data_IF_098525242905
#
_entry.id   IF_098525242905
#
_cell.length_a   1.000
_cell.length_b   1.000
_cell.length_c   1.000
_cell.angle_alpha   90.00
_cell.angle_beta   90.00
_cell.angle_gamma   90.00
#
_symmetry.space_group_name_H-M   'P 1'
#
loop_
_entity.id
_entity.type
_entity.pdbx_description
1 polymer ?
#
# COMPACT_ATOMS: atom_id res chain seq x y z
N UNK A 1 -5.14 54.28 -43.00
CA UNK A 1 -5.56 53.65 -42.08
C UNK A 1 -4.52 52.75 -41.53
N UNK A 2 -4.18 53.15 -40.38
CA UNK A 2 -3.15 52.22 -39.35
C UNK A 2 -3.47 52.43 -38.39
N UNK A 3 -4.80 52.79 -37.38
CA UNK A 3 -4.82 53.08 -36.14
C UNK A 3 -5.07 51.76 -35.66
N UNK A 4 -6.55 50.88 -36.48
CA UNK A 4 -7.08 49.84 -35.90
C UNK A 4 -5.96 48.83 -35.52
N UNK A 5 -4.70 48.35 -36.44
CA UNK A 5 -3.39 47.25 -35.97
C UNK A 5 -2.72 47.82 -34.74
N UNK A 6 -2.75 49.10 -34.67
CA UNK A 6 -2.06 49.38 -33.13
C UNK A 6 -2.37 49.06 -31.69
N UNK A 7 -3.74 48.94 -31.92
CA UNK A 7 -4.54 48.88 -30.62
C UNK A 7 -5.06 47.14 -30.58
N UNK A 8 -5.14 46.28 -31.74
CA UNK A 8 -5.50 45.65 -31.64
C UNK A 8 -3.90 44.36 -30.94
N UNK A 9 -2.83 44.92 -31.78
CA UNK A 9 -1.34 44.77 -31.23
C UNK A 9 -1.32 44.76 -29.49
N UNK A 10 -1.70 46.39 -29.65
CA UNK A 10 -1.63 46.27 -27.82
C UNK A 10 -2.83 45.55 -26.61
N UNK A 11 -4.08 45.47 -26.96
CA UNK A 11 -4.58 44.76 -26.65
C UNK A 11 -3.84 43.00 -26.87
N UNK A 12 -3.51 42.48 -27.91
CA UNK A 12 -2.86 41.18 -27.47
C UNK A 12 -1.57 41.10 -26.93
N UNK A 13 -0.48 41.77 -26.33
CA UNK A 13 0.43 42.43 -26.17
C UNK A 13 -0.08 41.92 -24.46
N UNK A 14 -1.16 42.63 -24.18
CA UNK A 14 -1.78 42.91 -22.94
C UNK A 14 -2.09 41.80 -21.94
N UNK A 15 -3.12 41.04 -23.11
CA UNK A 15 -3.71 39.85 -22.89
C UNK A 15 -2.31 38.68 -22.60
N UNK A 16 -1.81 38.50 -23.57
CA UNK A 16 -0.13 37.60 -23.41
C UNK A 16 0.29 37.45 -22.04
N UNK A 17 0.94 39.02 -21.59
CA UNK A 17 1.05 39.37 -20.36
C UNK A 17 0.18 38.70 -19.01
N UNK A 18 -1.22 39.24 -19.36
CA UNK A 18 -1.83 38.77 -18.11
C UNK A 18 -1.61 37.74 -18.74
N UNK A 19 -1.88 36.23 -19.36
CA UNK A 19 -1.72 34.85 -19.27
C UNK A 19 -0.47 34.41 -18.86
N UNK A 20 0.67 35.02 -19.31
CA UNK A 20 2.11 34.52 -18.89
C UNK A 20 2.26 35.33 -16.92
N UNK A 21 1.51 36.00 -16.85
CA UNK A 21 1.49 36.00 -14.87
C UNK A 21 0.92 35.19 -14.52
N UNK A 22 -0.68 34.86 -15.01
CA UNK A 22 -1.68 33.84 -14.67
C UNK A 22 -0.72 32.94 -14.36
N UNK A 23 -0.13 32.24 -15.71
CA UNK A 23 0.65 30.83 -15.96
C UNK A 23 1.84 31.16 -14.93
N UNK A 24 2.12 31.95 -14.33
CA UNK A 24 3.25 32.33 -13.52
C UNK A 24 2.81 31.75 -12.51
N UNK A 25 2.43 32.69 -11.54
CA UNK A 25 0.93 32.36 -10.18
C UNK A 25 0.95 31.21 -10.03
N UNK A 26 0.02 30.57 -11.15
CA UNK A 26 -0.10 29.36 -10.74
C UNK A 26 0.81 28.13 -10.62
N UNK A 27 1.87 28.34 -11.52
CA UNK A 27 2.97 27.39 -11.74
C UNK A 27 3.72 27.94 -10.09
N UNK A 28 3.86 29.02 -9.81
CA UNK A 28 4.67 28.64 -8.20
C UNK A 28 3.28 28.62 -7.21
N UNK A 29 1.67 28.52 -7.15
CA UNK A 29 1.39 27.68 -6.21
C UNK A 29 0.98 26.04 -6.54
N UNK A 30 1.03 25.67 -7.57
CA UNK A 30 1.45 24.49 -8.06
C UNK A 30 3.06 23.94 -7.25
N UNK A 31 3.64 24.65 -7.21
CA UNK A 31 5.25 24.12 -6.73
C UNK A 31 5.15 24.47 -5.18
N UNK A 32 4.55 25.05 -4.40
CA UNK A 32 4.42 25.20 -3.01
C UNK A 32 3.62 24.20 -2.52
N UNK A 33 2.24 24.17 -3.47
CA UNK A 33 0.69 23.28 -2.44
C UNK A 33 1.90 21.59 -2.87
N UNK A 34 2.13 21.17 -3.90
CA UNK A 34 3.28 20.01 -4.31
C UNK A 34 4.33 19.63 -2.99
N UNK A 35 4.95 20.76 -2.96
CA UNK A 35 6.20 20.56 -2.03
C UNK A 35 5.66 20.24 -0.54
N UNK A 36 4.38 21.18 -0.06
CA UNK A 36 3.75 20.83 1.08
C UNK A 36 3.18 19.22 0.93
N UNK A 37 2.59 19.19 -0.09
CA UNK A 37 1.96 17.28 -0.06
C UNK A 37 3.11 16.47 0.14
N UNK A 38 3.96 16.68 -0.33
CA UNK A 38 5.13 15.87 -0.82
C UNK A 38 5.52 15.89 0.87
N UNK A 39 5.88 17.30 1.58
CA UNK A 39 6.50 16.75 3.12
C UNK A 39 5.48 16.48 3.91
N UNK A 40 4.14 16.76 3.65
CA UNK A 40 3.21 15.99 4.23
C UNK A 40 3.26 13.80 3.95
N UNK A 41 3.50 13.98 3.20
CA UNK A 41 3.51 12.50 2.69
C UNK A 41 5.22 11.94 3.27
N UNK A 42 6.09 12.65 3.33
CA UNK A 42 7.54 12.39 4.25
C UNK A 42 7.70 12.46 5.01
N UNK A 43 6.83 13.15 5.96
CA UNK A 43 6.66 13.21 7.87
C UNK A 43 6.79 12.19 8.53
N UNK A 44 7.10 12.24 9.54
CA UNK A 44 7.47 10.90 10.24
C UNK A 44 6.03 10.60 10.85
N UNK A 45 5.92 9.18 10.68
CA UNK A 45 5.13 8.35 11.60
C UNK A 45 5.32 8.30 13.51
N UNK A 46 4.27 8.82 13.86
CA UNK A 46 4.57 8.70 15.61
C UNK A 46 4.06 7.06 15.84
N UNK A 47 4.77 6.15 16.10
CA UNK A 47 4.48 4.67 16.74
C UNK A 47 4.36 4.94 18.32
N UNK A 48 3.25 5.01 18.90
CA UNK A 48 3.07 5.21 20.46
C UNK A 48 3.67 4.51 21.05
N UNK A 49 4.18 4.10 21.59
CA UNK A 49 4.43 2.77 22.81
C UNK A 49 3.28 3.55 23.60
N UNK A 50 1.93 3.21 23.33
CA UNK A 50 0.97 2.77 24.27
C UNK A 50 0.82 1.79 25.57
N UNK A 51 1.42 1.05 25.79
CA UNK A 51 1.49 -0.49 26.82
C UNK A 51 2.95 -0.57 26.27
N UNK A 52 3.46 -0.82 27.90
CA UNK A 52 4.48 -0.98 28.17
C UNK A 52 5.04 -2.69 27.87
N UNK A 53 3.65 -3.70 28.16
CA UNK A 53 3.61 -4.81 27.21
C UNK A 53 4.18 -5.17 26.29
N UNK A 54 3.52 -4.00 25.22
CA UNK A 54 3.90 -3.84 23.83
C UNK A 54 4.83 -3.22 23.33
N UNK A 55 6.10 -3.21 23.99
CA UNK A 55 7.24 -2.35 23.51
C UNK A 55 7.87 -3.07 22.29
N UNK A 56 7.77 -2.44 21.06
CA UNK A 56 8.68 -3.40 19.76
C UNK A 56 10.20 -3.00 20.51
N UNK A 57 10.79 -4.26 20.30
CA UNK A 57 12.38 -4.19 20.87
C UNK A 57 13.29 -3.30 19.95
N UNK A 58 13.50 -1.89 19.79
CA UNK A 58 13.86 -1.18 19.21
C UNK A 58 15.48 -0.86 19.50
N UNK A 59 15.87 -1.37 20.56
CA UNK A 59 16.77 -2.15 20.73
C UNK A 59 17.33 -2.98 20.80
N UNK A 60 18.48 -3.62 20.50
CA UNK A 60 18.83 -5.25 20.37
C UNK A 60 20.42 -5.01 19.87
N UNK A 61 21.24 -5.35 20.49
CA UNK A 61 21.11 -6.79 20.53
C UNK A 61 21.63 -7.89 21.71
N UNK A 62 21.18 -9.02 22.04
CA UNK A 62 21.89 -10.42 22.35
C UNK A 62 22.42 -10.92 21.78
N UNK A 63 23.59 -12.03 22.01
CA UNK A 63 24.22 -12.87 21.37
C UNK A 63 23.84 -13.37 20.23
N UNK A 64 23.03 -14.31 20.47
CA UNK A 64 22.01 -14.83 19.09
C UNK A 64 21.41 -14.22 18.29
N UNK A 65 21.27 -12.29 18.30
CA UNK A 65 20.52 -12.01 17.28
C UNK A 65 22.42 -11.43 16.71
N UNK A 66 23.34 -11.00 17.28
CA UNK A 66 24.65 -11.04 16.19
C UNK A 66 24.96 -11.87 15.83
N UNK A 67 25.06 -13.11 16.39
CA UNK A 67 25.43 -14.08 15.66
C UNK A 67 24.26 -14.69 14.50
N UNK A 68 22.93 -14.64 13.97
CA UNK A 68 22.09 -14.83 12.85
C UNK A 68 23.06 -13.44 11.90
N UNK A 69 22.82 -12.26 12.23
CA UNK A 69 22.94 -11.31 11.77
C UNK A 69 24.81 -10.98 10.97
N UNK A 70 25.94 -12.22 11.73
CA UNK A 70 26.82 -12.22 11.60
C UNK A 70 27.30 -13.46 10.22
N UNK A 71 25.90 -14.63 10.23
CA UNK A 71 25.82 -15.20 9.22
C UNK A 71 25.31 -15.01 7.81
N UNK A 72 24.47 -13.90 8.11
CA UNK A 72 23.51 -13.10 7.09
C UNK A 72 24.59 -12.47 6.23
N UNK A 73 25.63 -11.41 6.85
CA UNK A 73 26.56 -10.89 5.96
C UNK A 73 27.45 -11.57 5.57
N UNK A 74 28.11 -12.67 6.46
CA UNK A 74 29.42 -13.88 5.99
C UNK A 74 28.82 -14.43 4.62
N UNK A 75 27.18 -14.48 4.30
CA UNK A 75 27.12 -15.42 3.31
C UNK A 75 26.14 -14.44 2.19
N UNK A 76 26.59 -13.30 2.45
CA UNK A 76 26.04 -11.98 1.42
C UNK A 76 26.08 -12.28 0.18
N UNK A 77 27.12 -13.56 -0.82
CA UNK A 77 27.30 -14.19 -1.91
C UNK A 77 26.58 -15.29 -2.46
N UNK A 78 25.53 -15.41 -1.29
CA UNK A 78 24.64 -16.46 -1.87
C UNK A 78 22.93 -15.97 -1.66
N UNK A 79 23.23 -14.77 -1.54
CA UNK A 79 21.35 -13.90 -1.41
C UNK A 79 21.19 -13.93 -2.89
N UNK A 80 20.02 -14.65 -2.95
CA UNK A 80 19.05 -14.28 -4.07
C UNK A 80 18.47 -13.03 -4.98
N UNK A 81 18.55 -12.25 -5.50
CA UNK A 81 17.59 -11.04 -5.60
C UNK A 81 15.97 -11.65 -6.12
N UNK A 82 15.43 -11.51 -5.25
CA UNK A 82 14.03 -11.58 -5.74
C UNK A 82 12.89 -9.90 -6.33
N UNK A 83 14.15 -9.12 -5.94
CA UNK A 83 13.39 -7.58 -6.78
C UNK A 83 13.96 -6.52 -6.34
N UNK A 84 14.09 -5.81 -7.31
CA UNK A 84 14.66 -4.28 -7.29
C UNK A 84 13.74 -3.38 -7.40
N UNK A 85 14.03 -1.77 -6.49
CA UNK A 85 12.90 -0.85 -7.08
C UNK A 85 13.80 0.34 -6.62
N UNK A 86 12.69 1.33 -6.58
CA UNK A 86 13.23 2.92 -5.95
C UNK A 86 14.27 2.84 -4.84
N UNK A 87 13.05 1.97 -3.64
CA UNK A 87 13.56 2.38 -2.45
C UNK A 87 15.03 1.39 -2.18
N UNK A 88 15.36 0.41 -2.85
CA UNK A 88 16.29 -0.46 -2.58
C UNK A 88 16.07 -2.25 -2.98
N UNK A 89 16.46 -3.13 -2.52
CA UNK A 89 16.65 -4.60 -3.20
C UNK A 89 15.61 -5.33 -2.83
N UNK A 90 15.23 -6.41 -2.65
CA UNK A 90 14.97 -7.51 -1.98
C UNK A 90 15.50 -8.63 -2.55
N UNK A 91 16.17 -9.53 -1.57
CA UNK A 91 17.10 -10.97 -1.49
C UNK A 91 16.28 -12.22 -0.93
N UNK A 92 16.06 -12.91 -0.94
CA UNK A 92 16.51 -14.54 -0.52
C UNK A 92 17.46 -15.27 0.09
N UNK A 93 17.67 -15.12 0.72
CA UNK A 93 18.59 -16.50 1.17
C UNK A 93 18.17 -17.12 2.24
N UNK A 94 18.60 -19.06 2.67
CA UNK A 94 17.67 -19.57 3.18
C UNK A 94 15.95 -19.45 3.41
N UNK A 95 15.94 -19.25 4.42
CA UNK A 95 14.34 -19.37 5.14
C UNK A 95 13.99 -17.84 5.03
N UNK A 96 15.05 -17.36 4.84
CA UNK A 96 15.16 -15.53 4.78
C UNK A 96 14.58 -14.57 3.98
N UNK A 97 13.89 -13.53 3.97
CA UNK A 97 14.00 -12.33 2.93
C UNK A 97 14.63 -11.20 3.92
N UNK A 98 15.58 -10.46 2.62
CA UNK A 98 16.24 -9.27 3.28
C UNK A 98 16.01 -8.33 2.38
N UNK A 99 15.38 -7.45 3.01
CA UNK A 99 15.33 -5.78 2.31
C UNK A 99 16.50 -5.21 2.73
N UNK A 100 16.97 -4.56 1.90
CA UNK A 100 17.95 -3.18 1.47
C UNK A 100 17.39 -2.34 1.36
N UNK A 101 17.88 -0.93 1.92
CA UNK A 101 16.85 0.19 1.98
C UNK A 101 18.23 1.00 1.71
N UNK A 102 18.29 1.64 0.51
CA UNK A 102 19.61 2.31 -0.46
C UNK A 102 19.00 4.21 0.58
N UNK A 103 20.29 4.20 0.90
CA UNK A 103 20.06 5.82 1.45
C UNK A 103 19.96 6.76 -0.02
N UNK A 104 19.14 7.98 0.48
CA UNK A 104 19.20 9.08 -0.15
C UNK A 104 18.47 8.69 -1.77
N UNK A 105 17.59 7.57 -1.80
CA UNK A 105 16.42 7.43 -2.89
C UNK A 105 15.22 7.92 -2.07
N UNK A 106 15.00 7.03 -1.10
CA UNK A 106 13.56 7.34 -0.38
C UNK A 106 13.71 7.98 0.96
N UNK A 107 13.14 9.09 1.58
CA UNK A 107 13.10 9.64 2.47
C UNK A 107 13.28 8.83 3.82
N UNK A 108 13.88 8.26 4.87
CA UNK A 108 13.31 7.47 5.73
C UNK A 108 12.71 8.93 6.37
N UNK A 109 11.60 8.52 7.46
CA UNK A 109 10.97 9.55 7.63
C UNK A 109 11.00 8.95 9.30
N UNK A 110 11.25 8.20 9.72
CA UNK A 110 11.41 7.66 11.33
C UNK A 110 12.91 8.02 12.05
N UNK A 111 12.71 8.56 13.25
CA UNK A 111 13.81 8.73 13.77
C UNK A 111 14.14 7.28 14.44
N UNK A 112 15.52 6.37 14.36
CA UNK A 112 15.86 5.35 14.62
C UNK A 112 16.19 5.24 15.96
N UNK A 113 15.42 4.17 16.87
CA UNK A 113 15.34 4.04 18.31
C UNK A 113 16.99 4.19 18.61
N UNK A 114 17.11 4.64 19.78
CA UNK A 114 18.61 4.64 20.67
C UNK A 114 19.55 4.97 19.96
N UNK A 115 19.33 5.74 18.66
CA UNK A 115 20.49 6.49 17.75
C UNK A 115 19.93 8.13 17.73
N UNK A 116 21.14 8.44 17.73
CA UNK A 116 21.25 10.08 17.73
C UNK A 116 21.87 10.49 15.93
N UNK A 117 20.70 11.56 16.05
CA UNK A 117 20.96 11.99 14.77
C UNK A 117 20.61 11.21 13.48
N UNK A 118 20.21 9.50 13.47
CA UNK A 118 19.36 8.51 12.67
C UNK A 118 18.32 8.77 12.29
N UNK A 119 18.02 8.27 11.06
CA UNK A 119 17.16 7.84 10.73
C UNK A 119 16.73 6.45 9.74
N UNK A 120 15.60 5.73 10.31
CA UNK A 120 15.29 4.59 9.64
C UNK A 120 13.74 4.34 8.46
N UNK A 121 14.23 3.25 7.87
CA UNK A 121 12.54 2.96 7.01
C UNK A 121 11.38 3.12 8.20
N UNK A 122 10.49 3.34 7.84
CA UNK A 122 9.26 3.44 8.33
C UNK A 122 8.72 2.37 8.65
N UNK A 123 9.34 1.29 7.25
CA UNK A 123 8.80 -0.25 7.80
C UNK A 123 9.47 -0.74 8.54
N UNK A 124 10.56 -0.74 9.18
CA UNK A 124 11.26 -1.48 9.73
C UNK A 124 10.39 -1.01 11.79
N UNK A 125 10.30 0.34 11.86
CA UNK A 125 9.57 0.62 13.02
C UNK A 125 7.99 -0.05 13.04
N UNK A 126 7.46 0.14 11.84
CA UNK A 126 6.20 -0.83 11.54
C UNK A 126 5.94 -2.18 11.55
N UNK A 127 7.05 -2.88 11.57
CA UNK A 127 6.94 -4.56 11.40
C UNK A 127 7.34 -4.59 12.89
N UNK A 128 8.39 -4.04 13.32
CA UNK A 128 8.50 -4.24 14.66
C UNK A 128 7.43 -3.68 15.69
N UNK A 129 6.94 -3.04 15.40
CA UNK A 129 4.90 -3.24 16.44
C UNK A 129 4.07 -3.96 15.91
N UNK A 130 4.36 -4.20 14.40
CA UNK A 130 2.88 -4.79 14.24
C UNK A 130 2.92 -6.32 14.20
N UNK A 131 4.21 -6.63 13.55
CA UNK A 131 5.01 -7.99 13.12
C UNK A 131 5.60 -8.45 14.40
N UNK A 132 5.71 -7.96 15.11
CA UNK A 132 6.74 -8.61 16.24
C UNK A 132 8.20 -9.27 15.66
N UNK A 133 8.26 -10.29 16.69
CA UNK A 133 9.54 -11.42 16.58
C UNK A 133 9.55 -12.44 15.85
N UNK A 134 10.20 -13.15 15.19
CA UNK A 134 9.79 -15.06 15.23
C UNK A 134 10.07 -15.61 16.09
N UNK A 135 10.98 -15.24 16.95
CA UNK A 135 11.56 -16.32 18.30
C UNK A 135 9.76 -16.11 19.23
N UNK A 136 9.28 -14.58 19.06
CA UNK A 136 8.09 -14.59 20.34
C UNK A 136 7.14 -15.46 19.90
N UNK A 137 6.77 -15.29 18.62
CA UNK A 137 5.54 -16.45 17.97
C UNK A 137 5.96 -17.87 18.41
N UNK A 138 6.96 -18.19 18.21
CA UNK A 138 7.75 -20.06 18.17
C UNK A 138 7.17 -20.24 19.82
N UNK A 139 7.95 -19.06 20.71
CA UNK A 139 7.86 -19.76 22.16
C UNK A 139 6.59 -19.99 22.63
N UNK A 140 5.51 -19.88 22.12
CA UNK A 140 3.63 -19.83 23.18
C UNK A 140 4.15 -18.99 24.54
N UNK A 141 4.91 -17.93 24.52
CA UNK A 141 5.59 -16.69 25.83
C UNK A 141 4.02 -15.77 25.53
N UNK A 142 2.92 -16.14 25.13
CA UNK A 142 1.92 -14.78 25.00
C UNK A 142 1.73 -13.97 25.59
N UNK A 143 2.70 -13.26 25.91
CA UNK A 143 2.99 -12.14 26.36
C UNK A 143 3.25 -11.12 25.25
N UNK A 144 1.91 -11.12 24.56
CA UNK A 144 1.01 -10.15 23.88
C UNK A 144 1.75 -9.12 23.01
N UNK A 145 2.57 -9.44 22.32
CA UNK A 145 3.33 -8.32 21.35
C UNK A 145 2.75 -7.91 19.84
N UNK A 146 2.76 -9.18 19.54
CA UNK A 146 2.20 -9.57 18.08
C UNK A 146 0.48 -9.12 17.62
N UNK A 147 0.52 -8.74 16.57
CA UNK A 147 -0.71 -8.31 15.97
C UNK A 147 -0.89 -9.84 14.46
N UNK A 148 -1.67 -11.22 15.31
CA UNK A 148 -1.96 -11.88 13.96
C UNK A 148 -2.20 -11.23 13.13
N UNK A 149 -1.67 -12.05 11.75
CA UNK A 149 -1.62 -11.32 10.70
C UNK A 149 -0.95 -10.52 9.90
N UNK A 150 0.31 -10.16 10.67
CA UNK A 150 1.48 -9.62 10.05
C UNK A 150 2.47 -10.30 9.64
N UNK A 151 3.18 -9.83 8.92
CA UNK A 151 4.61 -10.12 8.49
C UNK A 151 6.09 -10.28 9.71
N UNK A 152 6.41 -11.12 10.70
CA UNK A 152 7.05 -11.01 11.95
C UNK A 152 8.55 -10.77 11.32
N UNK A 153 9.14 -10.05 11.83
CA UNK A 153 10.77 -9.41 11.99
C UNK A 153 12.08 -10.74 12.54
N UNK A 154 12.76 -11.36 11.70
CA UNK A 154 13.74 -11.80 12.40
C UNK A 154 15.31 -11.16 12.60
N UNK A 155 15.49 -10.33 12.02
CA UNK A 155 16.44 -9.26 12.39
C UNK A 155 16.12 -7.86 11.93
N UNK A 156 16.79 -6.56 12.47
CA UNK A 156 17.10 -5.79 11.29
C UNK A 156 18.47 -4.76 11.68
N UNK A 157 19.14 -4.64 11.10
CA UNK A 157 20.42 -3.89 11.11
C UNK A 157 20.98 -3.09 10.19
N UNK A 158 22.20 -2.11 10.16
CA UNK A 158 22.73 -1.07 9.98
C UNK A 158 24.40 -2.13 9.47
N UNK A 159 24.24 -2.26 7.79
CA UNK A 159 25.56 -2.56 7.78
C UNK A 159 25.45 -2.06 6.13
N UNK A 160 27.63 -2.13 5.75
CA UNK A 160 28.34 -1.88 4.53
C UNK A 160 28.06 -2.90 3.88
N UNK A 161 27.72 -2.85 2.08
CA UNK A 161 28.41 -3.53 1.67
C UNK A 161 29.45 -3.81 0.89
N UNK A 162 30.56 -2.79 1.35
CA UNK A 162 31.90 -2.83 1.12
C UNK A 162 32.30 -1.97 2.19
N UNK A 163 33.57 -2.14 2.72
CA UNK A 163 34.28 -1.13 3.83
C UNK A 163 34.28 0.09 3.03
N UNK A 164 33.93 0.51 1.45
CA UNK A 164 34.10 1.56 0.83
C UNK A 164 32.63 2.36 0.60
N UNK A 165 31.51 1.40 0.98
CA UNK A 165 30.41 2.39 1.25
C UNK A 165 29.61 2.51 2.28
N UNK A 166 28.50 3.58 1.79
CA UNK A 166 27.71 3.68 3.37
C UNK A 166 26.96 2.61 3.77
N UNK A 167 26.66 2.43 4.98
CA UNK A 167 25.90 1.35 5.41
C UNK A 167 24.29 1.55 5.22
N UNK A 168 23.80 0.46 4.60
CA UNK A 168 22.53 0.23 4.57
C UNK A 168 21.77 -0.18 5.62
N UNK A 169 20.48 0.17 5.51
CA UNK A 169 19.37 -0.35 6.76
C UNK A 169 19.21 -1.72 6.16
N UNK A 170 18.98 -2.81 6.79
CA UNK A 170 18.42 -4.22 6.54
C UNK A 170 17.29 -4.78 7.03
N UNK A 171 16.20 -4.91 6.43
CA UNK A 171 15.09 -5.75 7.76
C UNK A 171 15.07 -7.35 7.12
N UNK A 172 14.68 -8.11 7.55
CA UNK A 172 15.17 -9.59 7.55
C UNK A 172 13.61 -9.80 7.91
N UNK A 173 12.94 -10.49 7.49
CA UNK A 173 11.46 -11.55 7.58
C UNK A 173 11.77 -12.96 7.02
N UNK A 174 10.79 -13.50 7.39
CA UNK A 174 10.64 -14.89 7.22
C UNK A 174 10.59 -15.38 5.43
N UNK A 175 10.95 -16.02 4.99
CA UNK A 175 10.26 -15.95 3.14
C UNK A 175 9.13 -16.71 3.04
N UNK A 176 8.11 -16.54 2.80
CA UNK A 176 6.60 -16.99 2.72
C UNK A 176 6.58 -17.83 1.02
N UNK A 177 6.90 -19.17 1.45
CA UNK A 177 7.01 -19.97 0.34
C UNK A 177 6.44 -19.89 -0.56
N UNK A 178 5.22 -19.61 -0.70
CA UNK A 178 3.66 -18.99 -1.30
C UNK A 178 3.62 -17.90 -2.27
N UNK A 179 4.71 -17.35 -1.88
CA UNK A 179 4.46 -15.83 -2.16
C UNK A 179 3.08 -15.54 -2.05
N UNK A 180 2.59 -14.25 -2.30
CA UNK A 180 1.88 -13.45 -2.82
C UNK A 180 0.14 -13.78 -3.18
N UNK A 181 -0.85 -13.08 -3.27
CA UNK A 181 -2.14 -13.15 -3.82
C UNK A 181 -1.48 -13.22 -5.50
N UNK A 182 -0.71 -12.10 -5.90
CA UNK A 182 -0.30 -13.06 -8.14
C UNK A 182 0.33 -13.76 -7.76
N UNK A 183 0.81 -14.69 -6.93
CA UNK A 183 1.55 -15.72 -7.50
C UNK A 183 0.30 -16.79 -7.28
N UNK A 184 -0.41 -17.00 -5.91
CA UNK A 184 -1.55 -17.43 -5.98
C UNK A 184 -2.28 -17.44 -7.03
N UNK A 185 -3.33 -16.51 -7.48
CA UNK A 185 -3.71 -16.47 -8.62
C UNK A 185 -3.27 -16.74 -9.93
N UNK A 186 -1.91 -16.47 -10.23
CA UNK A 186 -1.63 -17.34 -11.01
C UNK A 186 -1.14 -19.03 -11.27
N UNK A 187 -1.03 -19.82 -10.19
CA UNK A 187 -1.12 -20.89 -9.32
C UNK A 187 -2.52 -21.01 -10.00
N UNK A 188 -3.46 -20.79 -9.22
CA UNK A 188 -4.92 -21.13 -9.53
C UNK A 188 -5.60 -21.26 -11.26
N UNK A 189 -4.97 -20.05 -11.87
CA UNK A 189 -5.59 -19.63 -13.17
C UNK A 189 -4.77 -21.10 -13.66
N UNK A 190 -3.51 -21.25 -13.44
CA UNK A 190 -2.98 -22.68 -14.51
C UNK A 190 -3.16 -24.22 -13.98
N UNK A 191 -3.55 -24.36 -12.58
CA UNK A 191 -3.98 -26.11 -12.18
C UNK A 191 -5.29 -25.97 -12.25
N UNK A 192 -6.50 -25.07 -11.95
CA UNK A 192 -7.90 -25.36 -11.44
C UNK A 192 -8.69 -24.91 -13.00
N UNK A 193 -8.24 -25.38 -13.88
CA UNK A 193 -9.10 -24.84 -15.00
C UNK A 193 -10.91 -24.76 -15.29
N UNK A 194 -11.30 -25.51 -14.44
CA UNK A 194 -12.48 -26.10 -14.46
C UNK A 194 -13.66 -25.32 -13.24
N UNK A 195 -12.58 -24.43 -11.89
CA UNK A 195 -13.43 -23.90 -11.22
C UNK A 195 -13.89 -22.35 -11.77
N UNK A 196 -15.38 -22.42 -11.39
CA UNK A 196 -16.13 -21.57 -11.58
C UNK A 196 -15.59 -20.11 -10.70
N UNK A 197 -15.65 -18.90 -10.62
CA UNK A 197 -15.26 -17.45 -10.63
C UNK A 197 -16.08 -18.25 -8.49
N UNK A 198 -17.19 -18.67 -8.70
CA UNK A 198 -17.64 -18.72 -6.92
C UNK A 198 -17.18 -19.70 -6.37
N UNK A 199 -16.29 -21.19 -6.82
CA UNK A 199 -15.88 -21.49 -6.21
C UNK A 199 -14.73 -21.72 -5.67
N UNK A 200 -13.86 -20.63 -6.59
CA UNK A 200 -12.60 -19.64 -5.98
C UNK A 200 -13.04 -18.65 -4.82
N UNK A 201 -14.23 -17.64 -5.17
CA UNK A 201 -14.83 -17.11 -3.85
C UNK A 201 -14.92 -17.71 -2.80
N UNK A 202 -15.47 -18.87 -2.65
CA UNK A 202 -16.36 -19.39 -1.83
C UNK A 202 -15.19 -20.15 -0.80
N UNK A 203 -13.75 -20.92 -1.64
CA UNK A 203 -13.01 -21.11 -0.80
C UNK A 203 -11.84 -20.09 -0.02
N UNK A 204 -11.79 -18.77 -0.81
CA UNK A 204 -10.54 -18.15 0.12
C UNK A 204 -11.50 -17.00 0.32
N UNK A 205 -12.81 -16.41 0.37
CA UNK A 205 -13.96 -16.04 1.39
C UNK A 205 -13.60 -15.71 2.73
N UNK A 206 -13.34 -16.70 3.34
CA UNK A 206 -12.94 -17.04 4.68
C UNK A 206 -11.33 -15.71 4.79
N UNK A 207 -10.67 -16.26 4.26
CA UNK A 207 -9.15 -15.74 4.27
C UNK A 207 -9.24 -14.37 3.60
N UNK A 208 -9.91 -13.72 2.85
CA UNK A 208 -10.54 -12.18 3.17
C UNK A 208 -11.38 -11.94 4.35
N UNK A 209 -12.19 -13.07 4.75
CA UNK A 209 -12.47 -11.72 6.33
C UNK A 209 -11.83 -12.08 7.52
N UNK A 210 -10.79 -12.74 7.72
CA UNK A 210 -9.39 -12.63 8.70
C UNK A 210 -8.90 -11.37 8.10
N UNK A 211 -8.87 -11.47 6.62
CA UNK A 211 -7.74 -10.28 6.54
C UNK A 211 -8.28 -8.57 6.80
N UNK A 212 -9.42 -8.33 6.89
CA UNK A 212 -10.33 -7.76 7.47
C UNK A 212 -10.45 -7.32 8.78
N UNK A 213 -10.55 -8.78 9.58
CA UNK A 213 -9.75 -8.91 10.80
C UNK A 213 -8.91 -8.01 11.42
N UNK A 214 -7.67 -8.25 10.93
CA UNK A 214 -6.29 -7.49 10.86
C UNK A 214 -6.47 -6.62 10.15
N UNK A 215 -7.19 -5.96 9.89
CA UNK A 215 -7.05 -4.53 9.16
C UNK A 215 -8.05 -3.40 10.81
N UNK A 216 -9.07 -4.83 10.92
CA UNK A 216 -9.45 -3.67 12.18
C UNK A 216 -8.51 -3.87 13.56
N UNK A 217 -7.52 -4.66 13.77
CA UNK A 217 -7.12 -4.53 14.65
C UNK A 217 -5.41 -3.27 14.50
N UNK A 218 -5.64 -3.37 13.14
CA UNK A 218 -4.43 -2.19 13.01
C UNK A 218 -5.19 -0.57 12.73
N UNK A 219 -6.42 -0.56 12.17
CA UNK A 219 -7.16 0.81 12.74
C UNK A 219 -7.62 0.81 14.00
N UNK A 220 -7.87 0.03 14.84
CA UNK A 220 -8.01 -0.04 16.22
C UNK A 220 -6.89 0.55 16.91
N UNK A 221 -5.69 0.27 16.72
CA UNK A 221 -4.09 0.88 17.19
C UNK A 221 -4.24 2.26 16.21
N UNK A 222 -4.73 2.62 15.96
CA UNK A 222 -5.15 4.45 15.31
C UNK A 222 -4.11 4.13 14.34
N UNK A 223 -3.86 3.17 13.28
CA UNK A 223 -2.61 2.96 11.92
C UNK A 223 -3.71 2.88 10.87
N UNK A 224 -2.96 3.47 9.81
CA UNK A 224 -3.46 2.74 8.48
C UNK A 224 -2.39 2.42 7.65
N UNK A 225 -2.87 0.92 6.66
CA UNK A 225 -1.68 0.55 5.94
C UNK A 225 -1.23 1.33 4.74
N UNK A 226 -2.44 2.01 4.37
CA UNK A 226 -2.58 3.22 3.18
C UNK A 226 -1.64 2.43 1.42
N UNK A 227 -1.32 1.31 1.63
CA UNK A 227 -0.69 0.66 0.46
C UNK A 227 -1.44 -1.07 0.22
N UNK A 228 -2.36 -1.51 0.63
CA UNK A 228 -3.04 -2.64 0.62
C UNK A 228 -2.78 -2.76 -1.09
N UNK A 229 -2.54 -4.17 -1.41
CA UNK A 229 -2.41 -4.45 -2.84
C UNK A 229 -2.03 -5.74 -2.77
N UNK A 230 -2.69 -6.49 -3.76
CA UNK A 230 -2.19 -7.90 -4.17
C UNK A 230 -1.06 -8.76 -3.92
N UNK A 231 0.05 -7.42 -4.19
CA UNK A 231 1.74 -8.12 -3.58
C UNK A 231 2.03 -7.96 -2.09
N UNK A 232 1.07 -7.37 -1.68
CA UNK A 232 1.41 -7.10 -0.39
C UNK A 232 0.83 -7.75 0.58
N UNK A 233 0.09 -8.69 -0.11
CA UNK A 233 -0.80 -10.06 1.19
C UNK A 233 -0.21 -11.31 0.56
N UNK A 234 0.52 -11.75 1.43
CA UNK A 234 1.48 -12.47 1.64
C UNK A 234 0.22 -14.15 1.59
N UNK A 235 1.07 -15.39 1.32
CA UNK A 235 0.07 -16.45 1.24
C UNK A 235 1.10 -17.65 2.08
N UNK A 236 0.92 -17.18 3.47
CA UNK A 236 1.33 -18.32 4.05
C UNK A 236 1.04 -19.45 4.06
N UNK A 237 -0.63 -19.83 4.28
CA UNK A 237 -0.81 -21.54 3.52
C UNK A 237 -1.97 -20.93 2.55
N UNK A 238 -2.74 -21.88 1.89
CA UNK A 238 -4.07 -21.18 1.01
C UNK A 238 -4.79 -20.13 1.29
N UNK A 239 -5.22 -20.45 2.69
CA UNK A 239 -6.56 -19.46 3.30
C UNK A 239 -5.58 -18.84 4.58
N UNK A 240 -4.43 -18.82 5.00
CA UNK A 240 -3.86 -18.09 5.83
C UNK A 240 -2.91 -16.99 5.40
N UNK A 241 -3.41 -15.82 5.10
CA UNK A 241 -3.08 -14.62 4.80
C UNK A 241 -2.08 -13.66 5.71
N UNK A 242 -1.09 -13.25 5.38
CA UNK A 242 0.17 -12.20 6.04
C UNK A 242 -0.21 -10.72 5.44
N UNK A 243 -0.25 -9.36 6.15
CA UNK A 243 0.01 -8.23 5.79
C UNK A 243 0.96 -7.73 5.48
N UNK A 244 1.92 -7.45 4.33
CA UNK A 244 3.40 -7.17 4.30
C UNK A 244 3.31 -5.70 3.99
N UNK A 245 4.91 -5.53 3.56
CA UNK A 245 5.38 -4.21 3.02
C UNK A 245 4.97 -3.06 3.89
N UNK A 246 4.90 -2.48 5.25
CA UNK A 246 4.40 -1.71 6.15
C UNK A 246 5.42 -0.45 5.91
N UNK A 247 5.86 -0.34 4.89
CA UNK A 247 6.72 1.34 4.61
C UNK A 247 6.28 2.58 4.52
N UNK A 248 4.05 2.26 4.02
CA UNK A 248 3.41 3.39 4.22
C UNK A 248 2.40 3.26 5.42
N UNK A 249 2.62 2.28 6.25
CA UNK A 249 2.15 2.30 7.02
C UNK A 249 1.87 4.02 8.21
N UNK A 250 0.73 4.22 8.87
CA UNK A 250 0.86 6.58 9.16
C UNK A 250 -0.73 6.04 9.98
N UNK A 251 -0.51 7.00 11.40
CA UNK A 251 -0.89 7.15 12.44
C UNK A 251 -1.94 7.63 11.71
N UNK A 252 -3.65 7.31 11.59
CA UNK A 252 -4.84 7.61 11.25
C UNK A 252 -4.90 9.49 11.12
N UNK A 253 -4.40 10.06 11.97
CA UNK A 253 -4.18 11.41 11.91
C UNK A 253 -3.08 12.34 11.18
N UNK A 254 -2.54 11.12 10.51
CA UNK A 254 -1.02 11.68 9.80
C UNK A 254 -1.50 13.00 8.73
N UNK A 255 -0.77 13.60 8.92
CA UNK A 255 -1.05 15.31 7.82
C UNK A 255 -1.12 14.65 6.10
N UNK A 256 -0.28 13.29 5.75
CA UNK A 256 -0.34 13.21 4.44
C UNK A 256 -2.17 12.84 3.71
N UNK A 257 -2.88 12.33 5.39
CA UNK A 257 -4.31 11.78 4.86
C UNK A 257 -5.19 13.03 4.31
N UNK A 258 -4.81 14.40 4.71
CA UNK A 258 -5.27 15.88 4.40
C UNK A 258 -4.69 16.22 3.36
N UNK A 259 -3.67 16.10 2.94
CA UNK A 259 -2.94 15.96 1.85
C UNK A 259 -3.62 16.48 0.47
N UNK A 260 -2.99 17.70 0.07
CA UNK A 260 -3.71 17.48 -1.91
C UNK A 260 -3.32 16.42 -2.61
N UNK A 261 -2.15 15.79 -2.28
CA UNK A 261 -1.33 14.42 -2.69
C UNK A 261 -2.67 13.30 -2.72
N UNK A 262 -2.93 13.44 -1.35
CA UNK A 262 -3.88 12.46 -1.51
C UNK A 262 -5.13 12.31 -2.10
N UNK A 263 -5.68 13.99 -1.75
CA UNK A 263 -6.89 13.67 -2.94
C UNK A 263 -6.96 13.87 -4.06
N UNK A 264 -6.24 14.11 -4.88
CA UNK A 264 -5.98 14.11 -6.32
C UNK A 264 -5.65 12.57 -6.82
N UNK A 265 -5.08 11.91 -5.98
CA UNK A 265 -5.37 10.33 -6.04
C UNK A 265 -6.66 10.14 -5.43
N UNK A 266 -7.67 10.92 -5.38
CA UNK A 266 -9.24 10.19 -5.56
C UNK A 266 -8.98 9.30 -4.05
N UNK A 267 -8.14 9.40 -3.25
CA UNK A 267 -8.13 8.29 -1.87
C UNK A 267 -9.57 9.21 -0.63
N UNK A 268 -10.26 8.05 0.06
CA UNK A 268 -11.24 8.65 0.80
C UNK A 268 -10.54 9.24 2.16
N UNK A 269 -11.73 10.30 2.31
CA UNK A 269 -10.65 11.33 3.88
C UNK A 269 -10.75 10.32 4.92
N UNK A 270 -11.05 9.86 5.23
CA UNK A 270 -10.99 8.11 6.15
C UNK A 270 -9.86 7.59 5.47
N UNK A 271 -8.43 7.58 5.90
CA UNK A 271 -7.72 6.13 5.81
C UNK A 271 -8.21 4.96 6.17
N UNK A 272 -9.14 4.72 6.94
CA UNK A 272 -9.19 3.60 7.60
C UNK A 272 -10.58 2.64 6.65
N UNK A 273 -11.31 3.39 5.90
CA UNK A 273 -12.43 3.36 4.84
C UNK A 273 -11.60 2.67 3.42
N UNK A 274 -10.69 4.27 3.30
CA UNK A 274 -9.48 3.93 1.91
C UNK A 274 -8.68 2.48 1.75
N UNK A 275 -8.34 2.02 3.29
CA UNK A 275 -7.81 0.49 3.81
C UNK A 275 -8.25 -0.64 3.37
N UNK A 276 -9.78 -0.74 3.82
CA UNK A 276 -11.13 -1.56 3.85
C UNK A 276 -11.59 -1.77 1.92
N UNK A 277 -11.63 -0.23 1.30
CA UNK A 277 -11.92 0.02 -0.08
C UNK A 277 -10.81 -0.93 -0.83
N UNK A 278 -9.18 -0.95 -0.30
CA UNK A 278 -7.92 -1.37 -1.22
C UNK A 278 -8.59 -2.51 -1.06
N UNK A 279 -8.68 -3.45 0.45
CA UNK A 279 -8.33 -4.94 0.66
C UNK A 279 -9.59 -5.40 -0.32
N UNK A 280 -11.07 -4.89 -0.44
CA UNK A 280 -12.24 -5.48 -1.46
C UNK A 280 -11.25 -5.37 -2.68
N UNK A 281 -11.02 -4.36 -3.15
CA UNK A 281 -10.48 -4.05 -4.35
C UNK A 281 -8.74 -5.46 -4.95
N UNK A 282 -8.22 -5.56 -3.62
CA UNK A 282 -7.15 -6.50 -3.97
C UNK A 282 -7.74 -7.77 -3.77
N UNK A 283 -8.74 -8.07 -3.21
CA UNK A 283 -9.65 -9.71 -3.28
C UNK A 283 -10.14 -9.79 -4.52
N UNK A 284 -10.80 -8.81 -5.36
CA UNK A 284 -11.59 -8.94 -6.64
C UNK A 284 -10.16 -9.31 -7.38
N UNK A 285 -9.65 -8.29 -7.57
CA UNK A 285 -8.29 -8.63 -8.05
C UNK A 285 -7.50 -10.01 -8.49
N UNK A 286 -7.32 -10.47 -7.23
CA UNK A 286 -7.26 -12.00 -6.86
C UNK A 286 -8.39 -12.87 -7.65
N UNK A 287 -9.45 -12.69 -7.05
CA UNK A 287 -10.60 -13.55 -7.73
C UNK A 287 -10.32 -13.64 -9.49
N UNK A 288 -10.17 -12.32 -9.79
CA UNK A 288 -10.46 -11.86 -11.48
C UNK A 288 -9.01 -12.69 -11.80
N UNK A 289 -8.11 -12.23 -11.40
CA UNK A 289 -6.70 -13.15 -11.93
C UNK A 289 -6.75 -14.52 -11.70
N UNK A 290 -7.46 -15.14 -10.99
CA UNK A 290 -7.31 -16.23 -10.57
C UNK A 290 -7.95 -17.24 -11.70
N UNK A 291 -9.36 -16.23 -12.60
CA UNK A 291 -10.56 -16.74 -12.92
C UNK A 291 -10.20 -17.72 -14.23
N UNK A 292 -10.60 -18.43 -14.94
CA UNK A 292 -10.61 -19.26 -16.17
C UNK A 292 -10.36 -18.31 -17.16
N UNK A 293 -11.74 -17.28 -16.97
CA UNK A 293 -12.05 -16.48 -18.11
C UNK A 293 -12.64 -15.06 -17.25
N UNK A 294 -11.39 -14.52 -17.83
CA UNK A 294 -11.26 -12.79 -17.32
C UNK A 294 -12.75 -11.96 -17.55
N UNK A 295 -12.63 -12.40 -18.81
CA UNK A 295 -13.70 -11.52 -19.91
C UNK A 295 -15.10 -11.74 -19.06
N UNK A 296 -15.60 -12.46 -19.10
CA UNK A 296 -16.71 -13.21 -18.36
C UNK A 296 -17.02 -12.92 -16.68
N UNK A 297 -16.06 -12.85 -16.10
CA UNK A 297 -15.44 -11.98 -14.54
C UNK A 297 -16.39 -10.31 -15.02
N UNK A 298 -15.17 -9.80 -16.10
CA UNK A 298 -15.84 -8.50 -15.92
C UNK A 298 -17.02 -8.13 -16.58
N UNK A 299 -17.45 -8.65 -17.22
CA UNK A 299 -19.02 -8.53 -17.63
C UNK A 299 -20.13 -8.56 -16.40
N UNK A 300 -19.89 -9.54 -15.68
CA UNK A 300 -20.69 -9.76 -14.55
C UNK A 300 -19.89 -8.79 -13.06
N UNK A 301 -18.90 -8.60 -13.47
CA UNK A 301 -18.87 -7.24 -12.37
C UNK A 301 -19.44 -6.14 -12.75
N UNK A 302 -19.17 -5.57 -13.86
CA UNK A 302 -20.22 -4.45 -13.74
C UNK A 302 -21.75 -4.46 -13.97
N UNK A 303 -22.32 -5.97 -14.70
CA UNK A 303 -23.56 -6.16 -14.45
C UNK A 303 -23.97 -6.23 -13.03
N UNK A 304 -23.60 -6.63 -12.26
CA UNK A 304 -23.30 -6.82 -10.45
C UNK A 304 -24.13 -7.90 -10.22
N UNK A 305 -23.70 -9.12 -11.35
CA UNK A 305 -24.58 -10.31 -11.16
C UNK A 305 -24.20 -11.46 -10.67
N UNK A 306 -23.40 -11.43 -10.33
CA UNK A 306 -22.27 -12.20 -9.20
C UNK A 306 -22.55 -11.80 -7.96
N UNK A 307 -22.53 -12.24 -6.79
CA UNK A 307 -22.57 -11.89 -5.45
C UNK A 307 -21.23 -11.01 -5.28
N UNK A 308 -19.89 -10.95 -5.65
CA UNK A 308 -18.99 -10.52 -5.72
C UNK A 308 -18.96 -9.00 -6.12
N UNK A 309 -19.69 -9.18 -6.97
CA UNK A 309 -20.30 -8.12 -7.62
C UNK A 309 -20.91 -6.94 -7.19
N UNK A 310 -22.00 -7.58 -6.32
CA UNK A 310 -22.68 -6.82 -5.40
C UNK A 310 -22.07 -6.42 -4.60
N UNK A 311 -21.46 -6.91 -3.61
CA UNK A 311 -20.80 -6.49 -2.47
C UNK A 311 -19.55 -5.66 -3.19
N UNK A 312 -18.89 -5.22 -4.24
CA UNK A 312 -18.43 -4.71 -4.21
C UNK A 312 -18.70 -3.32 -4.55
N UNK A 313 -20.10 -3.26 -5.03
CA UNK A 313 -20.74 -2.09 -5.59
C UNK A 313 -21.51 -1.54 -4.63
N UNK A 314 -22.09 -2.10 -3.71
CA UNK A 314 -22.89 -1.94 -2.67
C UNK A 314 -21.78 -1.60 -1.55
N UNK A 315 -20.25 -1.99 -1.43
CA UNK A 315 -19.49 -1.49 -0.32
C UNK A 315 -18.94 0.24 -1.36
N UNK A 316 -19.23 -0.11 -2.33
CA UNK A 316 -18.40 1.27 -2.98
C UNK A 316 -19.21 2.82 -3.02
N UNK A 317 -21.07 1.96 -2.93
CA UNK A 317 -22.20 3.33 -2.71
C UNK A 317 -21.98 3.35 -1.30
N UNK A 318 -21.11 2.96 -0.52
CA UNK A 318 -21.24 3.30 1.41
C UNK A 318 -19.49 3.50 1.25
N UNK A 319 -18.81 3.64 0.63
CA UNK A 319 -17.42 3.58 0.77
C UNK A 319 -16.50 4.47 1.72
N UNK A 320 -17.37 5.86 2.34
CA UNK A 320 -16.86 7.19 2.85
C UNK A 320 -16.72 6.78 4.05
N UNK A 321 -18.16 6.20 4.55
CA UNK A 321 -17.96 5.16 5.75
C UNK A 321 -18.03 3.70 5.95
N UNK A 322 -16.89 3.24 5.12
CA UNK A 322 -16.47 1.79 5.21
C UNK A 322 -15.68 1.45 6.26
N UNK A 323 -16.23 0.59 7.09
CA UNK A 323 -15.51 0.17 8.15
C UNK A 323 -15.25 -1.79 7.47
N UNK A 324 -14.19 -1.59 8.14
CA UNK A 324 -13.84 -3.86 8.42
C UNK A 324 -15.72 -4.53 8.92
N UNK A 325 -15.91 -4.38 10.01
CA UNK A 325 -17.31 -4.69 10.18
C UNK A 325 -18.35 -4.92 9.71
N UNK A 326 -18.45 -3.09 8.67
CA UNK A 326 -19.38 -3.48 7.85
C UNK A 326 -19.16 -4.29 6.83
N UNK A 327 -18.30 -4.24 6.72
CA UNK A 327 -17.79 -5.16 5.01
C UNK A 327 -17.74 -6.28 5.49
N UNK A 328 -17.57 -6.70 6.72
CA UNK A 328 -17.86 -8.61 6.72
C UNK A 328 -19.35 -8.50 6.87
N UNK A 329 -20.06 -7.68 7.28
CA UNK A 329 -21.18 -7.55 7.44
C UNK A 329 -22.01 -7.97 6.24
N UNK A 330 -21.47 -7.06 5.25
CA UNK A 330 -21.85 -7.17 3.34
C UNK A 330 -21.43 -8.38 2.72
N UNK A 331 -20.09 -8.92 3.52
CA UNK A 331 -19.70 -10.61 3.13
C UNK A 331 -20.03 -11.15 2.76
N UNK A 332 -20.76 -11.39 4.80
CA UNK A 332 -22.10 -12.10 4.77
C UNK A 332 -23.41 -12.47 4.30
N UNK A 333 -23.68 -10.78 3.83
CA UNK A 333 -24.96 -11.01 3.19
C UNK A 333 -24.77 -11.56 1.80
N UNK A 334 -24.03 -10.56 0.95
CA UNK A 334 -23.68 -10.83 -0.31
C UNK A 334 -22.52 -12.41 -0.35
N UNK A 335 -23.06 -13.74 0.56
CA UNK A 335 -21.86 -15.06 0.12
C UNK A 335 -22.14 -15.56 -1.30
N UNK A 336 -21.32 -16.09 -1.64
CA UNK A 336 -21.05 -17.02 -3.10
C UNK A 336 -22.03 -17.64 -3.48
N UNK A 337 -23.03 -18.62 -2.12
CA UNK A 337 -24.30 -19.57 -2.79
C UNK A 337 -24.96 -18.68 -2.45
N UNK A 338 -25.29 -16.82 -2.60
CA UNK A 338 -26.63 -16.72 -3.09
C UNK A 338 -27.04 -16.65 -4.58
N UNK A 339 -28.55 -16.93 -4.60
CA UNK A 339 -29.19 -17.04 -5.42
C UNK A 339 -28.63 -15.96 -6.71
N UNK A 340 -28.26 -15.25 -7.73
CA UNK A 340 -28.18 -14.69 -8.70
C UNK A 340 -30.05 -13.62 -8.51
N UNK A 341 -29.26 -12.89 -8.49
CA UNK A 341 -30.89 -11.71 -8.38
C UNK A 341 -30.75 -11.52 -9.43
N UNK A 342 -32.39 -11.47 -10.08
CA UNK A 342 -32.64 -10.91 -11.41
C UNK A 342 -31.96 -9.44 -12.23
N UNK A 343 -31.73 -9.07 -13.35
CA UNK A 343 -31.61 -8.16 -13.83
C UNK A 343 -32.30 -6.99 -13.35
N UNK A 344 -31.80 -6.14 -13.05
CA UNK A 344 -32.02 -4.57 -13.04
C UNK A 344 -32.00 -3.50 -14.16
N UNK A 345 -32.77 -3.35 -15.78
CA UNK A 345 -31.80 -2.96 -16.68
C UNK A 345 -31.45 -1.87 -16.15
N UNK A 346 -32.34 -0.72 -15.38
CA UNK A 346 -31.96 0.51 -14.68
C UNK A 346 -30.57 0.68 -14.45
N UNK A 347 -29.94 0.09 -13.51
CA UNK A 347 -28.88 0.25 -12.20
C UNK A 347 -27.12 -0.19 -13.52
N UNK A 348 -27.52 -1.60 -14.44
CA UNK A 348 -26.23 -1.60 -14.93
C UNK A 348 -26.30 -0.71 -16.35
N UNK A 349 -27.52 0.08 -16.58
CA UNK A 349 -27.28 0.78 -17.79
C UNK A 349 -26.37 2.47 -17.38
N UNK A 350 -26.61 3.18 -16.11
CA UNK A 350 -26.29 4.06 -15.37
C UNK A 350 -24.36 3.95 -15.62
N UNK A 351 -23.94 2.34 -15.04
CA UNK A 351 -22.58 2.40 -14.52
C UNK A 351 -22.02 1.76 -15.94
N UNK A 352 -22.96 1.66 -16.77
CA UNK A 352 -22.04 1.11 -18.46
C UNK A 352 -21.62 2.97 -19.48
N UNK A 353 -23.01 3.53 -18.67
CA UNK A 353 -22.96 4.92 -19.52
C UNK A 353 -21.46 5.77 -18.85
N UNK A 354 -21.53 5.77 -17.47
CA UNK A 354 -20.29 6.18 -16.91
C UNK A 354 -18.84 5.20 -17.46
N UNK A 355 -19.01 4.54 -18.12
CA UNK A 355 -17.82 4.00 -18.93
C UNK A 355 -18.02 3.39 -20.40
N UNK A 356 -18.72 4.67 -21.03
CA UNK A 356 -19.19 4.18 -22.08
C UNK A 356 -17.97 4.59 -23.51
N UNK A 357 -17.09 5.12 -23.22
CA UNK A 357 -15.77 5.36 -23.87
C UNK A 357 -14.77 4.22 -23.93
N UNK A 358 -15.41 3.55 -22.69
CA UNK A 358 -13.66 2.31 -22.18
C UNK A 358 -14.26 0.86 -22.78
N UNK A 359 -12.72 0.48 -23.01
CA UNK A 359 -13.31 -1.06 -23.05
C UNK A 359 -13.50 -1.41 -21.49
N UNK A 360 -14.41 -2.95 -21.86
CA UNK A 360 -14.87 -3.87 -20.36
C UNK A 360 -13.86 -3.93 -19.62
N UNK A 361 -12.36 -4.27 -19.89
CA UNK A 361 -11.30 -4.32 -19.25
C UNK A 361 -10.65 -3.19 -18.25
N UNK A 362 -10.94 -1.93 -19.49
CA UNK A 362 -10.33 -1.22 -18.66
C UNK A 362 -11.43 -0.42 -17.66
N UNK A 363 -12.78 -0.17 -17.96
CA UNK A 363 -13.83 -0.14 -16.71
C UNK A 363 -13.34 -0.68 -15.76
N UNK A 364 -13.31 -1.96 -15.76
CA UNK A 364 -12.83 -2.90 -14.08
C UNK A 364 -11.54 -2.90 -13.79
N UNK A 365 -10.43 -2.54 -14.73
CA UNK A 365 -9.17 -1.85 -13.92
C UNK A 365 -8.90 -0.34 -13.48
N UNK A 366 -9.87 0.13 -13.69
CA UNK A 366 -10.05 1.22 -13.15
C UNK A 366 -10.75 1.40 -12.15
N UNK A 367 -12.30 0.56 -11.78
CA UNK A 367 -13.04 0.55 -10.68
C UNK A 367 -11.92 -0.19 -9.41
N UNK A 368 -10.68 -1.42 -10.21
CA UNK A 368 -10.65 -2.18 -9.11
C UNK A 368 -8.83 -1.40 -8.43
N UNK A 369 -8.68 -0.20 -9.43
CA UNK A 369 -7.63 0.31 -9.31
C UNK A 369 -6.82 0.95 -7.54
N UNK A 370 -5.49 0.01 -6.95
CA UNK A 370 -5.12 0.15 -5.77
C UNK A 370 -3.96 1.11 -5.83
N UNK A 371 -3.48 1.85 -6.69
CA UNK A 371 -2.49 2.65 -7.17
C UNK A 371 -2.42 4.17 -6.55
N UNK A 372 -1.76 4.46 -6.09
CA UNK A 372 -1.07 5.72 -5.80
C UNK A 372 0.09 6.77 -6.41
N UNK A 373 -0.86 7.68 -7.31
CA UNK A 373 0.77 8.32 -7.57
C UNK A 373 1.34 9.88 -7.29
N UNK A 374 2.69 9.87 -7.46
CA UNK A 374 3.75 10.57 -6.79
C UNK A 374 3.99 11.70 -7.94
N UNK A 375 3.71 10.75 -9.24
CA UNK A 375 4.92 11.82 -10.27
C UNK A 375 4.31 13.14 -10.16
N UNK A 376 3.24 13.51 -10.69
CA UNK A 376 2.82 14.95 -11.15
C UNK A 376 3.34 16.27 -9.68
N UNK A 377 3.07 15.61 -8.23
CA UNK A 377 3.99 15.98 -7.28
C UNK A 377 5.23 16.15 -7.43
N UNK A 378 5.92 15.42 -7.55
CA UNK A 378 7.22 15.33 -7.71
C UNK A 378 7.25 16.16 -8.70
N UNK A 379 7.30 16.24 -9.93
CA UNK A 379 7.14 17.08 -10.89
C UNK A 379 7.31 18.33 -10.60
N UNK A 380 5.79 18.84 -10.38
CA UNK A 380 5.75 20.22 -9.69
C UNK A 380 6.15 20.87 -9.00
N UNK A 381 6.64 19.97 -7.93
CA UNK A 381 7.72 20.61 -6.76
C UNK A 381 8.86 20.97 -6.87
N UNK A 382 9.09 20.42 -8.55
CA UNK A 382 10.59 20.36 -8.69
C UNK A 382 11.44 19.51 -8.02
N UNK A 383 11.39 18.12 -7.66
CA UNK A 383 11.70 17.35 -7.02
C UNK A 383 13.47 16.54 -7.55
N UNK A 384 13.49 16.92 -8.67
CA UNK A 384 14.82 16.60 -8.95
C UNK A 384 15.70 17.83 -9.29
N UNK A 385 15.79 19.06 -8.36
CA UNK A 385 16.45 19.87 -8.11
C UNK A 385 16.45 20.22 -6.60
N UNK A 386 15.50 20.02 -5.86
CA UNK A 386 15.46 20.12 -4.88
C UNK A 386 15.58 19.50 -3.85
N UNK A 387 15.52 18.12 -4.30
CA UNK A 387 15.06 16.97 -3.25
C UNK A 387 13.84 16.98 -2.48
N UNK A 388 13.44 15.85 -2.08
CA UNK A 388 11.78 15.76 -1.52
C UNK A 388 12.01 16.67 -0.13
N UNK A 389 11.06 17.42 0.36
CA UNK A 389 11.25 18.03 1.87
C UNK A 389 11.61 17.25 2.43
N UNK A 390 12.76 17.38 3.50
CA UNK A 390 12.24 16.03 4.62
C UNK A 390 12.80 17.38 5.90
N UNK A 391 12.43 16.88 7.16
CA UNK A 391 12.79 17.59 8.25
C UNK A 391 13.64 16.97 8.66
N UNK A 392 15.21 17.34 8.52
CA UNK A 392 16.55 17.50 8.86
C UNK A 392 16.78 16.80 10.07
N UNK A 393 15.56 16.86 11.53
CA UNK A 393 16.45 16.47 12.68
C UNK A 393 15.57 15.32 13.35
N UNK A 394 16.89 14.48 14.06
CA UNK A 394 16.31 13.55 14.97
C UNK A 394 17.51 13.72 16.14
N UNK A 395 16.48 13.33 17.45
CA UNK A 395 16.79 13.49 18.42
C UNK A 395 16.43 14.99 19.10
N UNK A 396 15.28 14.90 20.37
CA UNK A 396 15.38 15.73 21.25
C UNK A 396 15.21 14.88 22.47
#
# INVERSE_FOLDING_TARGET
MPYISRSLYSLRSRLAFVLLVTAFCHQQHLFFVSRQSLAAKYSATEFEVARPELHPRFERPDDEDAEFQDDLIANRDDWTVLGEGWEGKVFAYKDSVIKTFTPGRSPFRNCASGATNEKWPTEIAASLRFGGFDQEVNNGDAGNTTFEGFLPVRAYFKAALSPAEDPEWHLVTPLVEDGNLKDLAKRLSREVKDNSVREIDEHYRPAFERLLQNLQTLHEARYCHDDIKPANIFVQEDTNWLLGDLGNVRHVSHAYHSSRLWQDNNQLKDCRANDIMRALKSYLQFIRAASPNQQQFDVDFLERREPLSRLFWTASAGAPKMSAAKLQHLSAVEYPHRAPVPHSDEQTSEILKLFRHWSLRKAVDHALETRIGEKLARWWGIVSIFGVPENKTCGF
#
